data_IF_316527745293
#
_entry.id   IF_316527745293
#
_cell.length_a   1.000
_cell.length_b   1.000
_cell.length_c   1.000
_cell.angle_alpha   90.00
_cell.angle_beta   90.00
_cell.angle_gamma   90.00
#
_symmetry.space_group_name_H-M   'P 1'
#
loop_
_entity.id
_entity.type
_entity.pdbx_description
1 polymer ?
#
# COMPACT_ATOMS: atom_id res chain seq x y z
N UNK A 1 -9.52 3.55 8.63
CA UNK A 1 -8.12 2.91 8.70
C UNK A 1 -7.41 1.58 8.53
N UNK A 2 -6.61 1.23 7.88
CA UNK A 2 -6.39 0.80 7.40
C UNK A 2 -5.44 -0.61 8.12
N UNK A 3 -5.91 -1.62 7.99
CA UNK A 3 -5.64 -3.04 9.04
C UNK A 3 -4.20 -3.33 8.79
N UNK A 4 -2.95 -3.58 9.43
CA UNK A 4 -2.09 -3.92 9.17
C UNK A 4 -1.13 -5.41 9.49
N UNK A 5 -2.11 -5.82 8.40
CA UNK A 5 -1.21 -7.26 8.49
C UNK A 5 -0.02 -8.07 8.56
N UNK A 6 1.01 -7.19 7.97
CA UNK A 6 2.40 -7.58 8.39
C UNK A 6 3.12 -7.16 10.08
N UNK A 7 1.86 -7.11 11.11
CA UNK A 7 2.19 -7.42 12.05
C UNK A 7 1.43 -8.86 12.80
N UNK A 8 1.18 -9.25 11.80
CA UNK A 8 0.43 -10.88 12.43
C UNK A 8 0.13 -12.01 11.33
N UNK A 9 1.19 -11.43 10.08
CA UNK A 9 0.69 -12.95 8.90
C UNK A 9 2.15 -12.28 8.46
N UNK A 10 3.03 -13.42 8.49
CA UNK A 10 4.14 -13.79 7.21
C UNK A 10 3.79 -14.04 5.64
N UNK A 11 2.15 -13.68 5.43
CA UNK A 11 1.80 -14.03 3.68
C UNK A 11 2.57 -13.17 2.95
N UNK A 12 2.68 -13.42 1.77
CA UNK A 12 3.65 -12.89 1.20
C UNK A 12 2.84 -12.06 -0.55
N UNK A 13 1.32 -13.01 -0.34
CA UNK A 13 0.34 -12.30 -1.09
C UNK A 13 -1.38 -12.23 -0.54
N UNK A 14 -1.52 -11.42 -0.51
CA UNK A 14 -3.13 -11.12 -0.12
C UNK A 14 -4.02 -9.59 -1.17
N UNK A 15 -5.42 -10.16 -0.32
CA UNK A 15 -6.28 -9.34 -1.04
C UNK A 15 -6.25 -7.81 -0.63
N UNK A 16 -6.65 -6.58 -0.80
CA UNK A 16 -7.12 -5.58 0.01
C UNK A 16 -8.24 -4.73 -1.42
N UNK A 17 -9.17 -4.01 -0.34
CA UNK A 17 -10.00 -2.93 -0.85
C UNK A 17 -9.57 -1.65 -1.08
N UNK A 18 -9.56 -0.90 -2.15
CA UNK A 18 -9.04 -0.15 -2.33
C UNK A 18 -10.48 1.18 -2.04
N UNK A 19 -10.14 1.91 -0.45
CA UNK A 19 -11.09 2.82 -0.40
C UNK A 19 -10.89 4.09 -1.05
N UNK A 20 -9.92 4.62 -1.37
CA UNK A 20 -9.58 5.79 -1.99
C UNK A 20 -8.38 5.70 -2.65
N UNK A 21 -8.60 6.61 -3.87
CA UNK A 21 -7.97 6.68 -5.45
C UNK A 21 -7.50 7.89 -5.66
N UNK A 22 -6.11 9.15 -4.92
CA UNK A 22 -5.64 10.30 -5.53
C UNK A 22 -4.61 10.56 -6.35
N UNK A 23 -4.85 11.53 -7.43
CA UNK A 23 -3.49 11.45 -7.97
C UNK A 23 -2.89 12.74 -7.34
N UNK A 24 -1.38 12.44 -7.47
CA UNK A 24 -0.45 13.37 -7.32
C UNK A 24 0.22 14.25 -8.18
N UNK A 25 0.63 15.23 -7.62
CA UNK A 25 1.09 15.97 -8.88
C UNK A 25 2.38 15.26 -10.05
N UNK A 26 3.09 14.13 -9.59
CA UNK A 26 4.37 13.86 -10.02
C UNK A 26 3.45 12.84 -11.29
N UNK A 27 2.17 12.34 -11.27
CA UNK A 27 1.57 11.55 -12.01
C UNK A 27 1.75 9.86 -10.99
N UNK A 28 1.74 10.15 -9.71
CA UNK A 28 1.47 9.05 -9.04
C UNK A 28 -0.16 8.68 -8.65
N UNK A 29 -0.29 7.99 -7.70
CA UNK A 29 -1.62 7.86 -7.06
C UNK A 29 -1.40 6.86 -5.75
N UNK A 30 -2.14 8.26 -4.70
CA UNK A 30 -1.97 7.73 -3.49
C UNK A 30 -3.27 6.83 -3.06
N UNK A 31 -3.00 5.58 -2.83
CA UNK A 31 -4.18 4.73 -2.58
C UNK A 31 -4.24 4.46 -1.39
N UNK A 32 -5.32 4.33 -0.26
CA UNK A 32 -5.74 3.82 0.47
C UNK A 32 -6.65 2.38 0.54
N UNK A 33 -5.79 1.88 1.27
CA UNK A 33 -6.73 0.47 1.38
C UNK A 33 -7.29 0.01 2.61
N UNK A 34 -8.04 -1.33 2.64
CA UNK A 34 -9.04 -1.94 4.22
C UNK A 34 -7.29 -2.20 4.61
N UNK A 35 -6.89 -2.84 4.14
CA UNK A 35 -5.85 -3.58 4.95
C UNK A 35 -4.63 -3.64 3.85
N UNK A 36 -3.46 -4.03 4.63
CA UNK A 36 -1.95 -4.24 3.52
C UNK A 36 -0.90 -5.35 4.74
N UNK A 37 -0.15 -5.84 3.22
CA UNK A 37 0.71 -6.79 3.87
C UNK A 37 2.51 -5.84 3.63
N UNK A 38 2.18 -4.84 2.91
CA UNK A 38 3.61 -3.79 2.81
C UNK A 38 3.26 -3.17 4.06
N UNK A 39 5.18 -2.86 4.91
CA UNK A 39 5.41 -2.28 6.00
C UNK A 39 5.46 -0.82 5.17
N UNK A 40 5.02 0.48 6.19
CA UNK A 40 5.11 1.85 5.20
C UNK A 40 6.73 2.31 5.02
N UNK A 41 7.64 1.63 5.41
CA UNK A 41 9.02 2.21 5.20
C UNK A 41 9.72 0.81 4.16
N UNK A 42 9.05 -0.28 3.58
CA UNK A 42 9.12 -1.09 2.84
C UNK A 42 8.90 -0.30 1.37
N UNK A 43 8.02 0.77 1.16
CA UNK A 43 7.50 1.15 0.01
C UNK A 43 8.38 2.04 -0.34
N UNK A 44 9.39 2.52 0.61
CA UNK A 44 10.52 3.03 0.42
C UNK A 44 12.34 3.17 -0.85
N UNK A 45 12.28 1.99 -1.34
CA UNK A 45 13.44 2.11 -2.26
C UNK A 45 13.36 0.64 -3.54
N UNK A 46 12.36 0.09 -3.83
CA UNK A 46 12.48 -0.52 -5.08
C UNK A 46 11.45 0.32 -6.57
N UNK A 47 11.40 0.33 -7.45
CA UNK A 47 10.62 -0.11 -8.25
C UNK A 47 9.41 -1.75 -8.74
N UNK A 48 9.00 -1.81 -7.62
CA UNK A 48 7.94 -2.74 -7.21
C UNK A 48 6.61 -2.30 -7.22
N UNK A 49 6.38 -3.41 -9.05
CA UNK A 49 5.08 -3.07 -9.85
C UNK A 49 4.10 -1.83 -9.08
N UNK A 50 3.83 -1.39 -10.36
CA UNK A 50 3.19 -0.34 -10.86
C UNK A 50 2.14 0.86 -9.57
N UNK A 51 2.87 1.37 -9.07
CA UNK A 51 2.63 3.04 -8.55
C UNK A 51 2.04 2.94 -7.30
N UNK A 52 2.37 1.87 -6.80
CA UNK A 52 1.24 1.92 -5.20
C UNK A 52 2.11 2.43 -4.14
N UNK A 53 1.79 3.55 -3.55
CA UNK A 53 2.07 4.29 -2.78
C UNK A 53 1.07 4.57 -1.44
N UNK A 54 0.99 3.58 -0.99
CA UNK A 54 0.35 2.79 0.72
C UNK A 54 0.55 4.41 1.27
N UNK A 55 -0.57 5.27 1.07
CA UNK A 55 -1.05 6.66 2.45
C UNK A 55 -1.31 6.02 3.47
N UNK A 56 -0.68 6.47 4.74
CA UNK A 56 -1.22 6.16 5.85
C UNK A 56 -2.59 6.49 6.84
#
# INVERSE_FOLDING_TARGET
>A
MTERLYYTSDATEGRARVLSCLAEADGRYAIELDQTLFHPQAAGNRPTAAGLTVLR
#
